data_IF_320966086042
#
_entry.id   IF_320966086042
#
_cell.length_a   1.000
_cell.length_b   1.000
_cell.length_c   1.000
_cell.angle_alpha   90.00
_cell.angle_beta   90.00
_cell.angle_gamma   90.00
#
_symmetry.space_group_name_H-M   'P 1'
#
loop_
_entity.id
_entity.type
_entity.pdbx_description
1 polymer ?
#
# COMPACT_ATOMS: atom_id res chain seq x y z
N UNK A 1 -19.45 -5.69 21.18
CA UNK A 1 -20.28 -5.22 19.73
C UNK A 1 -21.74 -5.24 19.43
N UNK A 2 -22.45 -4.33 20.48
CA UNK A 2 -23.81 -4.75 20.19
C UNK A 2 -24.05 -5.03 19.21
N UNK A 3 -25.67 -5.51 19.17
CA UNK A 3 -26.61 -5.53 18.05
C UNK A 3 -26.61 -4.01 17.04
N UNK A 4 -26.49 -4.34 15.90
CA UNK A 4 -26.78 -3.41 14.86
C UNK A 4 -27.85 -3.15 14.63
N UNK A 5 -27.90 -1.98 14.49
CA UNK A 5 -29.97 -1.62 14.45
C UNK A 5 -30.36 -1.69 13.22
N UNK A 6 -29.61 -2.79 12.19
CA UNK A 6 -30.21 -2.84 10.72
C UNK A 6 -29.75 -4.86 10.50
N UNK A 7 -30.83 -5.43 9.98
CA UNK A 7 -30.06 -6.88 10.27
C UNK A 7 -29.39 -7.38 9.17
N UNK A 8 -28.85 -8.46 9.31
CA UNK A 8 -27.38 -8.93 8.69
C UNK A 8 -28.87 -9.32 7.53
N UNK A 9 -27.85 -9.16 6.13
CA UNK A 9 -27.98 -9.39 4.92
C UNK A 9 -26.99 -10.32 4.30
N UNK A 10 -27.47 -11.51 3.78
CA UNK A 10 -27.10 -12.39 2.96
C UNK A 10 -27.44 -13.33 1.89
N UNK A 11 -26.28 -13.56 0.89
CA UNK A 11 -26.96 -14.12 -0.40
C UNK A 11 -28.36 -15.14 0.10
N UNK A 12 -29.29 -15.67 -0.69
CA UNK A 12 -30.22 -16.27 -0.16
C UNK A 12 -30.01 -18.10 -0.67
N UNK A 13 -30.46 -18.76 -0.21
CA UNK A 13 -30.10 -20.39 -0.75
C UNK A 13 -30.22 -20.42 -2.04
N UNK A 14 -30.80 -20.12 -2.70
CA UNK A 14 -31.42 -20.38 -3.99
C UNK A 14 -30.76 -19.08 -5.20
N UNK A 15 -29.39 -18.60 -4.67
CA UNK A 15 -28.82 -17.30 -5.31
C UNK A 15 -28.03 -18.23 -6.51
N UNK A 16 -28.44 -17.72 -7.48
CA UNK A 16 -27.61 -18.30 -8.88
C UNK A 16 -26.76 -17.11 -9.21
N UNK A 17 -25.26 -18.00 -9.42
CA UNK A 17 -24.03 -16.58 -10.18
C UNK A 17 -23.73 -17.18 -11.46
N UNK A 18 -23.36 -16.05 -12.05
CA UNK A 18 -23.04 -15.81 -13.61
C UNK A 18 -21.52 -16.65 -13.89
N UNK A 19 -20.91 -16.78 -12.74
CA UNK A 19 -19.30 -17.22 -12.67
C UNK A 19 -19.47 -17.51 -11.12
N UNK A 20 -18.45 -18.73 -10.66
CA UNK A 20 -18.46 -19.74 -9.68
C UNK A 20 -17.17 -19.45 -9.67
N UNK A 21 -16.48 -19.10 -8.80
CA UNK A 21 -14.25 -18.94 -8.88
C UNK A 21 -14.04 -19.21 -7.24
N UNK A 22 -13.80 -20.65 -7.44
CA UNK A 22 -12.45 -20.92 -6.02
C UNK A 22 -11.08 -20.37 -6.30
N UNK A 23 -10.52 -19.08 -5.23
CA UNK A 23 -9.47 -18.70 -5.04
C UNK A 23 -8.91 -19.28 -3.51
N UNK A 24 -7.53 -20.11 -3.71
CA UNK A 24 -6.93 -20.22 -2.73
C UNK A 24 -6.05 -19.38 -1.99
N UNK A 25 -6.64 -19.16 -1.07
CA UNK A 25 -5.91 -17.77 -0.40
C UNK A 25 -4.44 -18.09 0.06
N UNK A 26 -3.75 -19.65 0.09
CA UNK A 26 -2.76 -19.88 0.25
C UNK A 26 -1.44 -19.72 -0.67
N UNK A 27 -2.28 -19.74 -2.20
CA UNK A 27 -1.49 -19.34 -3.39
C UNK A 27 -1.07 -18.02 -3.68
N UNK A 28 -1.75 -16.96 -2.58
CA UNK A 28 -1.93 -15.55 -3.18
C UNK A 28 -0.48 -15.06 -2.65
N UNK A 29 0.11 -14.86 -3.37
CA UNK A 29 1.38 -13.65 -2.56
C UNK A 29 1.59 -12.22 -3.38
N UNK A 30 2.17 -11.69 -2.48
CA UNK A 30 2.82 -10.58 -3.25
C UNK A 30 2.87 -9.72 -4.76
N UNK A 31 2.15 -9.24 -4.99
CA UNK A 31 1.82 -8.72 -6.41
C UNK A 31 2.52 -7.44 -6.58
N UNK A 32 2.58 -6.51 -8.15
CA UNK A 32 3.15 -5.51 -8.45
C UNK A 32 1.84 -5.66 -9.83
N UNK A 33 0.96 -4.34 -10.32
CA UNK A 33 0.35 -4.35 -11.30
C UNK A 33 1.59 -3.27 -11.98
N UNK A 34 1.79 -3.69 -13.32
CA UNK A 34 2.87 -2.85 -14.19
C UNK A 34 1.40 -1.65 -14.77
N UNK A 35 2.20 -0.71 -15.32
CA UNK A 35 1.13 0.41 -16.20
C UNK A 35 0.65 -0.50 -17.68
N UNK A 36 0.19 -0.10 -18.24
CA UNK A 36 -1.30 0.92 -18.50
C UNK A 36 -2.74 0.01 -17.46
N UNK A 37 -2.61 -0.79 -16.74
CA UNK A 37 -4.02 -1.71 -16.99
C UNK A 37 -3.53 -2.52 -15.38
N UNK A 38 -4.75 -2.14 -14.35
CA UNK A 38 -4.60 -3.02 -13.02
C UNK A 38 -4.62 -4.46 -13.16
N UNK A 39 -4.87 -5.02 -14.31
CA UNK A 39 -4.85 -6.46 -14.64
C UNK A 39 -3.23 -6.78 -14.64
N UNK A 40 -2.77 -5.98 -15.45
CA UNK A 40 -1.44 -6.67 -15.78
C UNK A 40 -0.70 -6.81 -14.26
N UNK A 41 -0.70 -7.31 -14.21
CA UNK A 41 -0.09 -8.18 -12.62
C UNK A 41 0.46 -9.16 -12.35
N UNK A 42 1.69 -8.65 -11.62
CA UNK A 42 2.72 -10.33 -11.77
C UNK A 42 3.37 -10.38 -9.83
N UNK A 43 3.80 -11.53 -9.84
CA UNK A 43 4.67 -11.22 -8.15
C UNK A 43 5.51 -10.85 -8.24
N UNK A 44 5.33 -10.25 -7.17
CA UNK A 44 6.46 -9.08 -7.00
C UNK A 44 7.67 -9.17 -7.12
N UNK A 45 8.04 -10.37 -6.44
CA UNK A 45 9.06 -11.21 -6.88
C UNK A 45 10.32 -11.44 -8.02
N UNK A 46 9.25 -11.58 -9.00
CA UNK A 46 9.90 -11.47 -10.74
C UNK A 46 10.06 -10.24 -10.71
N UNK A 47 9.08 -9.47 -10.39
CA UNK A 47 9.42 -7.77 -10.56
C UNK A 47 10.73 -6.90 -9.96
N UNK A 48 11.14 -7.68 -8.87
CA UNK A 48 12.07 -7.43 -7.58
C UNK A 48 13.68 -8.05 -8.56
N UNK A 49 13.41 -8.81 -9.56
CA UNK A 49 14.47 -9.20 -10.34
C UNK A 49 15.16 -8.65 -11.11
N UNK A 50 13.79 -7.36 -11.95
CA UNK A 50 14.78 -6.59 -13.03
C UNK A 50 15.08 -5.60 -11.63
N UNK A 51 15.04 -5.22 -10.42
CA UNK A 51 15.37 -4.03 -9.93
C UNK A 51 15.07 -2.77 -10.27
N UNK A 52 13.98 -2.45 -10.68
CA UNK A 52 12.91 -1.41 -11.44
C UNK A 52 13.41 -0.21 -10.48
N UNK A 53 13.64 0.64 -10.19
CA UNK A 53 13.99 2.24 -9.67
C UNK A 53 12.67 3.27 -10.24
N UNK A 54 12.23 3.84 -9.67
CA UNK A 54 11.33 4.76 -9.46
C UNK A 54 11.19 6.40 -8.63
N UNK A 55 10.91 7.09 -9.20
CA UNK A 55 10.69 8.35 -8.14
C UNK A 55 9.99 8.68 -6.98
N UNK A 56 8.80 7.93 -6.39
CA UNK A 56 7.80 8.08 -5.32
C UNK A 56 7.25 6.76 -5.06
N UNK A 57 7.42 6.55 -4.05
CA UNK A 57 6.64 5.75 -3.02
C UNK A 57 5.42 6.44 -2.57
N UNK A 58 4.40 6.07 -3.20
CA UNK A 58 2.66 6.18 -2.05
C UNK A 58 2.03 5.23 -1.90
N UNK A 59 1.55 5.44 -0.68
CA UNK A 59 0.55 4.84 0.15
C UNK A 59 -0.73 5.27 0.87
N UNK A 60 -1.80 4.99 0.29
CA UNK A 60 -3.05 5.28 0.88
C UNK A 60 -4.03 6.00 -0.33
N UNK A 61 -4.95 6.84 0.19
CA UNK A 61 -6.01 7.34 -0.96
C UNK A 61 -7.11 6.69 -0.41
N UNK A 62 -8.16 6.99 -0.95
CA UNK A 62 -9.38 6.06 -0.83
C UNK A 62 -9.73 4.10 -0.99
N UNK A 63 -8.33 3.60 -1.89
CA UNK A 63 -8.77 2.41 -1.60
C UNK A 63 -7.79 1.62 -0.56
N UNK A 64 -6.80 2.23 -0.04
CA UNK A 64 -5.61 1.86 0.72
C UNK A 64 -5.06 2.74 1.76
N UNK A 65 -5.76 3.72 2.01
CA UNK A 65 -5.49 4.61 3.25
C UNK A 65 -6.28 4.50 4.57
N UNK A 66 -6.92 3.56 4.65
CA UNK A 66 -7.56 2.95 5.97
C UNK A 66 -6.57 2.77 7.27
N UNK A 67 -7.33 2.62 8.20
CA UNK A 67 -6.05 2.18 9.52
C UNK A 67 -5.29 1.68 9.50
N UNK A 68 -5.96 0.08 8.75
CA UNK A 68 -5.43 -1.54 9.06
C UNK A 68 -4.29 -1.07 8.00
N UNK A 69 -5.05 -0.76 6.62
CA UNK A 69 -3.69 -0.40 5.55
C UNK A 69 -2.49 0.25 6.18
N UNK A 70 -2.39 1.26 6.49
CA UNK A 70 -1.82 1.91 6.99
C UNK A 70 -0.78 1.55 8.16
N UNK A 71 -1.61 0.93 9.03
CA UNK A 71 -0.29 -0.42 9.55
C UNK A 71 0.10 -1.27 8.73
N UNK A 72 -0.59 -2.06 8.23
CA UNK A 72 0.13 -3.32 7.66
C UNK A 72 1.71 -2.84 7.21
N UNK A 73 1.53 -1.31 6.43
CA UNK A 73 2.71 -0.78 6.40
C UNK A 73 3.75 -0.08 7.25
N UNK A 74 3.36 0.18 8.40
CA UNK A 74 4.24 0.50 9.62
C UNK A 74 4.92 -0.42 10.07
N UNK A 75 4.02 -2.01 10.10
CA UNK A 75 4.77 -3.04 10.74
C UNK A 75 5.67 -3.70 9.58
N UNK A 76 5.75 -3.03 8.35
CA UNK A 76 7.29 -3.33 7.35
C UNK A 76 8.18 -2.82 7.82
N UNK A 77 7.69 -1.64 7.96
CA UNK A 77 8.73 -0.72 7.99
C UNK A 77 9.64 -0.37 9.33
N UNK A 78 8.72 -0.97 10.38
CA UNK A 78 9.59 -1.25 11.65
C UNK A 78 10.00 -2.36 11.76
N UNK A 79 9.87 -3.64 11.16
CA UNK A 79 10.85 -4.45 10.66
C UNK A 79 11.99 -4.56 10.41
N UNK A 80 11.66 -3.39 8.85
CA UNK A 80 12.94 -3.21 8.17
C UNK A 80 13.70 -2.28 8.89
N UNK A 81 13.38 -1.58 9.48
CA UNK A 81 14.34 -0.86 11.04
C UNK A 81 15.06 -1.64 11.44
N UNK A 82 14.26 -2.62 11.96
CA UNK A 82 15.03 -3.81 12.91
C UNK A 82 15.83 -4.87 11.98
N UNK A 83 15.54 -4.92 10.53
CA UNK A 83 16.73 -5.81 9.95
C UNK A 83 18.01 -4.62 9.54
N UNK A 84 17.66 -2.86 9.92
CA UNK A 84 18.85 -2.51 9.30
C UNK A 84 18.61 -1.41 8.40
N UNK A 85 17.65 -1.87 7.83
CA UNK A 85 16.92 -0.38 7.11
C UNK A 85 16.19 0.84 7.89
N UNK A 86 17.03 1.53 7.80
CA UNK A 86 16.36 2.61 8.99
C UNK A 86 15.95 4.13 8.40
N UNK A 87 15.94 4.21 7.32
CA UNK A 87 15.41 5.23 6.19
C UNK A 87 14.90 4.75 4.71
N UNK A 88 13.51 5.58 3.99
CA UNK A 88 13.57 5.10 2.95
C UNK A 88 14.07 5.45 2.03
N UNK A 89 14.71 4.93 1.17
CA UNK A 89 16.13 5.61 -0.02
C UNK A 89 15.19 6.16 -1.37
N UNK A 90 13.72 6.17 -1.44
CA UNK A 90 12.94 6.78 -2.10
C UNK A 90 11.96 7.83 -1.12
N UNK A 91 11.23 8.99 -1.87
CA UNK A 91 10.18 9.65 -1.19
C UNK A 91 8.89 8.58 -1.20
N UNK A 92 8.94 8.78 0.45
CA UNK A 92 8.17 8.42 0.59
C UNK A 92 6.67 8.67 1.42
N UNK A 93 5.38 8.91 0.76
CA UNK A 93 4.02 9.68 0.98
C UNK A 93 3.64 9.45 1.43
N UNK A 94 2.52 9.13 2.03
CA UNK A 94 1.66 8.73 2.74
C UNK A 94 0.00 9.70 2.70
N UNK A 95 -0.99 9.40 2.87
CA UNK A 95 -2.42 9.71 2.20
C UNK A 95 -3.24 9.08 2.77
N UNK A 96 -4.00 9.23 4.25
CA UNK A 96 -4.47 8.90 5.03
C UNK A 96 -5.90 8.92 4.76
N UNK A 97 -6.80 8.00 4.14
CA UNK A 97 -8.08 8.09 3.46
C UNK A 97 -9.18 8.89 4.17
N UNK A 98 -9.19 9.29 5.50
CA UNK A 98 -9.89 10.05 6.01
C UNK A 98 -9.38 11.12 7.16
N UNK A 99 -9.80 12.49 7.20
CA UNK A 99 -9.36 12.79 8.61
C UNK A 99 -9.44 11.94 9.76
N UNK A 100 -10.52 11.51 9.77
CA UNK A 100 -10.43 10.52 11.03
C UNK A 100 -9.00 8.98 11.22
N UNK A 101 -9.04 8.94 10.27
CA UNK A 101 -8.09 7.98 10.26
C UNK A 101 -6.28 8.74 10.00
N UNK A 102 -6.08 9.94 9.96
CA UNK A 102 -5.41 10.83 10.02
C UNK A 102 -4.97 11.41 11.67
N UNK A 103 -6.39 11.30 12.29
CA UNK A 103 -6.21 11.67 13.52
C UNK A 103 -5.63 10.50 14.25
N UNK A 104 -6.23 9.32 13.89
CA UNK A 104 -6.00 7.83 14.78
C UNK A 104 -4.45 7.45 14.34
N UNK A 105 -4.03 7.74 12.71
CA UNK A 105 -2.89 7.31 13.36
C UNK A 105 -1.55 7.80 14.09
N UNK A 106 -1.86 8.82 14.25
CA UNK A 106 -1.04 9.91 15.77
C UNK A 106 -1.15 9.26 16.84
N UNK A 107 -2.10 7.99 17.17
CA UNK A 107 -1.97 7.49 18.51
C UNK A 107 -1.01 6.48 18.78
N UNK A 108 -0.44 5.95 20.29
CA UNK A 108 0.14 4.60 20.14
C UNK A 108 -0.56 3.88 19.99
N UNK A 109 0.26 2.38 19.68
CA UNK A 109 -0.86 1.09 19.24
C UNK A 109 0.44 -0.28 19.81
N UNK A 110 -0.40 -0.81 20.48
CA UNK A 110 0.34 -1.68 21.03
C UNK A 110 1.11 -2.82 19.80
N UNK A 111 0.73 -3.06 18.84
CA UNK A 111 1.39 -4.00 17.93
C UNK A 111 2.71 -3.56 17.40
N UNK A 112 2.72 -2.13 17.56
CA UNK A 112 4.13 -0.85 17.39
C UNK A 112 4.77 -0.89 18.62
N UNK A 113 5.05 -1.86 19.55
CA UNK A 113 5.42 -1.42 21.11
C UNK A 113 4.90 -0.38 21.39
N UNK A 114 4.05 0.42 21.35
CA UNK A 114 3.44 1.70 21.59
C UNK A 114 3.87 2.83 20.86
N UNK A 115 4.55 2.51 19.72
CA UNK A 115 4.78 3.93 19.24
C UNK A 115 3.06 4.62 17.82
N UNK A 116 3.25 4.80 17.63
CA UNK A 116 1.93 5.59 16.52
C UNK A 116 2.32 4.82 15.11
N UNK A 117 1.52 4.89 14.69
CA UNK A 117 1.73 4.41 13.07
C UNK A 117 2.74 5.78 12.03
N UNK A 118 1.55 7.00 12.69
CA UNK A 118 2.79 7.95 11.89
C UNK A 118 3.83 8.06 12.57
N UNK A 119 4.04 7.79 13.81
CA UNK A 119 5.79 8.01 14.06
C UNK A 119 6.89 7.08 13.20
N UNK A 120 6.13 5.80 13.26
CA UNK A 120 7.18 4.97 12.35
C UNK A 120 7.47 5.45 10.99
N UNK A 121 6.20 6.39 10.36
CA UNK A 121 6.23 6.59 9.13
C UNK A 121 7.48 7.88 8.70
N UNK A 122 7.27 8.60 10.06
CA UNK A 122 7.54 9.75 9.85
C UNK A 122 9.65 9.38 10.09
N UNK A 123 9.69 8.06 10.98
CA UNK A 123 11.30 8.41 11.14
C UNK A 123 11.83 7.48 10.13
N UNK A 124 11.19 7.04 9.00
CA UNK A 124 11.12 6.09 8.06
C UNK A 124 11.72 7.18 7.05
N UNK A 125 11.50 8.45 7.38
CA UNK A 125 11.48 9.81 6.56
C UNK A 125 10.22 9.92 5.45
N UNK A 126 8.85 9.30 5.84
CA UNK A 126 7.99 9.24 5.20
C UNK A 126 7.35 10.65 5.46
N UNK A 127 6.55 11.07 4.34
CA UNK A 127 5.61 12.60 4.91
C UNK A 127 4.04 12.31 4.91
N UNK A 128 3.40 12.40 5.69
CA UNK A 128 2.06 12.41 6.05
C UNK A 128 1.13 13.32 5.06
N UNK A 129 0.11 13.41 4.44
CA UNK A 129 -0.72 14.29 3.61
C UNK A 129 -1.62 14.85 4.09
N UNK A 130 -2.33 15.68 3.79
CA UNK A 130 -3.80 15.76 4.24
C UNK A 130 -4.33 14.71 3.49
N UNK A 131 -6.03 14.32 3.91
CA UNK A 131 -6.93 13.28 3.63
C UNK A 131 -7.49 14.05 2.30
N UNK A 132 -6.82 13.74 1.21
CA UNK A 132 -7.25 13.51 -0.26
C UNK A 132 -6.83 12.92 -1.66
N UNK A 133 -7.47 12.79 -2.58
CA UNK A 133 -6.93 11.81 -3.69
C UNK A 133 -5.76 12.31 -4.62
N UNK A 134 -5.68 13.56 -4.46
CA UNK A 134 -4.67 14.14 -4.97
C UNK A 134 -3.22 13.27 -5.99
N UNK A 135 -2.25 12.96 -6.00
CA UNK A 135 -1.67 11.96 -7.00
C UNK A 135 -2.41 10.53 -8.15
N UNK A 136 -3.66 10.69 -7.68
CA UNK A 136 -4.32 9.18 -7.33
C UNK A 136 -5.28 9.49 -8.54
N UNK A 137 -5.30 11.18 -9.20
CA UNK A 137 -5.95 10.72 -10.16
C UNK A 137 -4.58 12.57 -10.72
N UNK A 138 -4.11 12.59 -10.46
CA UNK A 138 -2.42 13.43 -11.66
C UNK A 138 -2.91 14.94 -10.89
N UNK A 139 -3.64 14.85 -9.97
CA UNK A 139 -3.85 16.36 -9.26
C UNK A 139 -2.77 16.83 -7.83
N UNK A 140 -2.34 17.87 -7.92
CA UNK A 140 -1.47 18.20 -7.07
C UNK A 140 -0.61 18.24 -6.93
N UNK A 141 0.81 18.83 -5.45
CA UNK A 141 2.31 18.75 -5.91
C UNK A 141 2.84 17.80 -5.75
N UNK A 142 2.30 16.52 -5.25
CA UNK A 142 3.05 14.93 -5.45
C UNK A 142 2.77 14.16 -6.99
N UNK A 143 1.99 14.89 -7.87
CA UNK A 143 1.38 14.33 -8.97
C UNK A 143 2.69 14.04 -9.70
N UNK A 144 2.41 13.14 -10.83
CA UNK A 144 4.07 12.68 -11.48
C UNK A 144 4.21 13.43 -12.82
N UNK A 145 5.37 14.09 -13.05
CA UNK A 145 6.27 14.40 -14.35
C UNK A 145 6.11 13.68 -15.58
N UNK A 146 6.03 14.08 -16.35
CA UNK A 146 6.59 13.38 -17.58
C UNK A 146 7.75 12.53 -17.93
N UNK A 147 7.75 11.16 -17.43
CA UNK A 147 9.44 10.29 -17.09
C UNK A 147 9.05 9.97 -15.53
N UNK A 148 8.47 10.04 -14.92
CA UNK A 148 8.41 9.79 -13.77
C UNK A 148 7.45 8.29 -13.14
N UNK A 149 8.05 7.64 -12.24
CA UNK A 149 7.48 6.25 -11.83
C UNK A 149 7.32 6.65 -10.44
N UNK A 150 5.95 5.89 -10.10
CA UNK A 150 5.52 5.83 -8.97
C UNK A 150 5.28 4.09 -8.63
N UNK A 151 5.96 3.33 -7.76
CA UNK A 151 5.11 2.25 -6.70
C UNK A 151 3.88 2.81 -6.01
N UNK A 152 2.80 2.65 -5.98
CA UNK A 152 1.50 2.88 -5.07
C UNK A 152 0.34 2.27 -4.94
N UNK A 153 -0.04 2.68 -3.90
CA UNK A 153 -0.93 1.61 -3.00
C UNK A 153 -2.45 2.38 -3.89
N UNK A 154 -2.24 2.52 -4.74
CA UNK A 154 -3.60 2.92 -5.63
C UNK A 154 -4.18 2.35 -6.10
N UNK A 155 -5.65 2.58 -6.91
CA UNK A 155 -5.95 1.13 -7.50
C UNK A 155 -6.23 1.22 -8.99
N UNK A 156 -5.50 2.45 -9.62
CA UNK A 156 -5.83 2.78 -11.19
C UNK A 156 -4.44 3.21 -11.85
N UNK A 157 -3.98 2.66 -12.67
CA UNK A 157 -2.88 2.78 -13.80
C UNK A 157 -2.87 3.30 -15.16
N UNK A 158 -3.77 3.76 -15.45
CA UNK A 158 -4.27 4.00 -16.85
C UNK A 158 -3.22 5.17 -17.02
N UNK A 159 -2.84 4.71 -19.18
CA UNK A 159 -1.76 6.23 -19.17
C UNK A 159 -2.75 7.52 -18.74
N UNK A 160 -1.67 8.36 -18.32
CA UNK A 160 -1.70 9.84 -17.54
C UNK A 160 -2.80 9.78 -16.72
N UNK A 161 -3.07 8.66 -15.85
CA UNK A 161 -3.84 8.59 -14.73
C UNK A 161 -3.21 9.46 -13.51
N UNK A 162 -1.82 9.48 -13.58
CA UNK A 162 -0.84 10.06 -11.89
C UNK A 162 -0.59 11.07 -12.37
N UNK A 163 -0.82 11.75 -13.75
CA UNK A 163 -0.21 12.94 -14.18
C UNK A 163 0.29 12.57 -15.43
N UNK A 164 0.22 13.56 -16.71
CA UNK A 164 0.38 13.10 -17.82
C UNK A 164 2.18 13.31 -18.22
N UNK A 165 2.23 11.81 -18.80
CA UNK A 165 3.33 10.99 -19.14
C UNK A 165 3.96 10.52 -17.44
N UNK A 166 3.36 10.04 -16.65
CA UNK A 166 3.78 9.56 -15.57
C UNK A 166 3.04 8.26 -15.60
N UNK A 167 4.01 7.60 -15.03
CA UNK A 167 3.48 5.58 -14.80
C UNK A 167 3.76 5.21 -13.52
N UNK A 168 2.02 4.13 -13.13
CA UNK A 168 2.28 3.69 -11.86
C UNK A 168 2.08 2.39 -11.81
N UNK A 169 2.40 2.13 -10.42
CA UNK A 169 2.76 0.61 -10.12
C UNK A 169 1.84 0.59 -9.03
N UNK A 170 1.07 -0.40 -9.38
CA UNK A 170 -0.17 -0.69 -8.33
C UNK A 170 0.25 -1.63 -6.90
N UNK A 171 0.47 -1.56 -6.00
CA UNK A 171 0.60 -3.10 -5.13
C UNK A 171 0.28 -2.83 -3.50
N UNK A 172 0.29 -3.48 -2.31
CA UNK A 172 -0.55 -3.48 -1.60
C UNK A 172 0.60 -2.22 -0.87
N UNK A 173 -0.08 -1.62 0.13
CA UNK A 173 1.11 -0.59 1.48
C UNK A 173 1.69 -1.34 1.75
N UNK A 174 2.28 -2.77 2.11
CA UNK A 174 3.51 -3.61 2.50
C UNK A 174 4.97 -3.21 1.59
N UNK A 175 4.18 -3.92 0.05
CA UNK A 175 5.03 -4.03 -0.94
C UNK A 175 5.37 -2.60 -1.08
N UNK A 176 4.65 -1.58 -0.97
CA UNK A 176 4.93 0.13 -1.35
C UNK A 176 6.15 0.39 -0.51
N UNK A 177 6.04 0.12 0.65
CA UNK A 177 7.03 0.27 2.20
C UNK A 177 8.08 -0.13 1.89
N UNK A 178 7.96 -1.50 1.34
CA UNK A 178 9.21 -2.29 1.35
C UNK A 178 9.78 -1.66 0.15
N UNK A 179 9.35 -1.37 -1.02
CA UNK A 179 10.02 -0.82 -2.13
C UNK A 179 10.60 0.10 -2.04
N UNK A 180 9.91 1.39 -1.01
CA UNK A 180 10.85 2.80 -0.32
C UNK A 180 12.00 2.27 0.37
N UNK A 181 11.94 1.38 0.98
CA UNK A 181 13.45 1.00 1.93
C UNK A 181 14.43 0.52 0.91
N UNK A 182 14.31 -0.24 -0.43
CA UNK A 182 14.91 -0.83 -1.25
C UNK A 182 14.83 0.04 -2.28
N UNK A 183 14.23 0.94 -2.33
CA UNK A 183 14.52 1.60 -3.71
C UNK A 183 14.88 1.11 -5.15
N UNK A 184 14.23 -0.12 -5.02
CA UNK A 184 13.12 -0.75 -6.27
C UNK A 184 12.16 -1.77 -5.91
N UNK A 185 11.35 -1.62 -6.88
CA UNK A 185 10.33 -2.27 -6.56
C UNK A 185 10.23 -3.53 -6.34
N UNK A 186 10.24 -4.07 -5.13
CA UNK A 186 10.06 -5.35 -4.32
C UNK A 186 9.43 -5.36 -3.31
N UNK A 187 9.39 -7.16 -3.15
CA UNK A 187 8.22 -7.04 -1.53
C UNK A 187 8.93 -7.13 -0.38
N UNK A 188 8.46 -7.63 0.85
CA UNK A 188 9.45 -7.26 1.76
C UNK A 188 9.99 -8.70 2.15
N UNK A 189 10.56 -9.57 1.01
CA UNK A 189 11.34 -10.67 1.11
C UNK A 189 12.27 -10.09 1.14
N UNK A 190 12.41 -9.07 -0.18
CA UNK A 190 13.96 -8.58 -0.33
C UNK A 190 14.76 -8.12 0.73
N UNK A 191 13.76 -7.49 1.68
CA UNK A 191 14.02 -7.05 3.18
C UNK A 191 14.58 -7.96 4.58
N UNK A 192 15.09 -9.57 3.57
CA UNK A 192 15.14 -10.52 4.61
C UNK A 192 13.84 -10.65 5.59
N UNK A 193 12.87 -9.91 5.37
CA UNK A 193 11.56 -10.16 6.02
C UNK A 193 10.72 -11.60 5.82
N UNK A 194 10.11 -12.15 6.14
CA UNK A 194 8.98 -13.24 5.53
C UNK A 194 8.13 -13.22 6.21
N UNK A 195 7.27 -13.16 4.90
CA UNK A 195 6.04 -12.37 4.84
C UNK A 195 5.41 -13.64 5.48
N UNK A 196 4.07 -13.45 7.06
CA UNK A 196 3.69 -13.49 7.32
C UNK A 196 2.03 -12.95 7.55
N UNK A 197 1.20 -13.38 6.50
CA UNK A 197 -0.59 -12.69 6.62
C UNK A 197 -0.84 -12.29 8.42
N UNK A 198 -1.01 -13.29 8.91
CA UNK A 198 -1.11 -13.34 10.40
C UNK A 198 -0.09 -11.85 10.87
N UNK A 199 0.44 -11.74 10.67
CA UNK A 199 1.54 -10.61 11.17
C UNK A 199 1.68 -9.49 10.72
N UNK A 200 1.19 -9.15 9.55
CA UNK A 200 1.07 -7.94 8.57
C UNK A 200 -0.36 -7.75 8.06
N UNK A 201 -1.19 -8.50 8.44
CA UNK A 201 -2.84 -8.29 8.86
C UNK A 201 -3.17 -7.90 9.66
N UNK A 202 -4.23 -7.26 10.07
CA UNK A 202 -4.67 -7.46 11.51
C UNK A 202 -6.37 -7.34 11.33
#
# INVERSE_FOLDING_TARGET
FGALPYPRLAPGQDARFALDETLALEEVVPMIARPFSPGNAFPAAEIAAERLGFDKAMIGSCTNGGYDDLMQAALVLRSARRAGHTRALTPLIVFPGSAGVKRRIEQPDPRLDGESIAAVFREAGGEIRESWCGPCFGQGPDALSPGQRAITSFNRNWTNRMGVGGEGYLASPGVVAASAMLGYMGPPSELGLDWEPERFEA
#
